data_IF_607359389500
#
_entry.id   IF_607359389500
#
_cell.length_a   1.000
_cell.length_b   1.000
_cell.length_c   1.000
_cell.angle_alpha   90.00
_cell.angle_beta   90.00
_cell.angle_gamma   90.00
#
_symmetry.space_group_name_H-M   'P 1'
#
loop_
_entity.id
_entity.type
_entity.pdbx_description
1 polymer ?
#
# COMPACT_ATOMS: atom_id res chain seq x y z
N UNK A 1 -15.12 8.64 12.13
CA UNK A 1 -14.71 8.84 12.91
C UNK A 1 -14.45 8.01 14.06
N UNK A 2 -13.54 7.64 13.88
CA UNK A 2 -13.36 7.44 15.82
C UNK A 2 -12.32 7.92 16.29
N UNK A 3 -12.08 8.09 17.39
CA UNK A 3 -10.51 8.65 18.11
C UNK A 3 -9.39 7.67 17.99
N UNK A 4 -8.35 7.87 18.34
CA UNK A 4 -7.30 7.35 18.91
C UNK A 4 -8.01 6.47 20.12
N UNK A 5 -8.67 7.30 20.89
CA UNK A 5 -8.96 6.93 22.40
C UNK A 5 -9.72 5.70 22.26
N UNK A 6 -11.14 5.80 21.48
CA UNK A 6 -11.74 4.77 21.18
C UNK A 6 -11.31 3.82 20.43
N UNK A 7 -10.02 3.78 19.42
CA UNK A 7 -9.28 2.06 19.36
C UNK A 7 -8.80 1.92 20.59
N UNK A 8 -8.00 2.70 21.12
CA UNK A 8 -7.74 2.03 22.44
C UNK A 8 -8.02 1.56 23.29
N UNK A 9 -9.83 1.97 23.52
CA UNK A 9 -10.22 1.36 24.33
C UNK A 9 -11.11 0.35 24.07
N UNK A 10 -11.02 -0.41 23.06
CA UNK A 10 -12.10 -1.42 21.59
C UNK A 10 -11.33 -2.35 22.77
N UNK A 11 -12.59 -3.72 22.70
CA UNK A 11 -11.87 -4.94 23.59
C UNK A 11 -10.60 -5.71 22.15
N UNK A 12 -9.69 -6.26 23.30
CA UNK A 12 -8.80 -7.59 22.51
C UNK A 12 -10.05 -8.39 22.33
N UNK A 13 -9.07 -9.14 20.65
CA UNK A 13 -9.28 -10.22 20.04
C UNK A 13 -8.61 -11.06 19.95
N UNK A 14 -7.07 -10.85 20.38
CA UNK A 14 -5.87 -11.43 20.47
C UNK A 14 -4.48 -10.44 21.07
N UNK A 15 -4.75 -10.29 21.98
CA UNK A 15 -3.38 -9.76 22.47
C UNK A 15 -2.21 -9.80 21.85
N UNK A 16 -1.82 -8.46 21.35
CA UNK A 16 -2.03 -7.25 22.13
C UNK A 16 -3.00 -6.71 20.52
N UNK A 17 -3.50 -7.26 20.00
CA UNK A 17 -4.66 -6.77 18.80
C UNK A 17 -5.75 -6.35 19.23
N UNK A 18 -6.61 -5.59 18.97
CA UNK A 18 -8.16 -5.51 19.36
C UNK A 18 -8.96 -5.27 18.19
N UNK A 19 -9.94 -5.09 18.62
CA UNK A 19 -11.25 -4.81 17.47
C UNK A 19 -11.18 -4.09 16.18
N UNK A 20 -10.20 -2.66 16.65
CA UNK A 20 -10.36 -1.89 15.59
C UNK A 20 -8.74 -1.72 14.94
N UNK A 21 -7.95 -2.45 15.53
CA UNK A 21 -6.95 -3.50 14.72
C UNK A 21 -7.02 -4.46 13.37
N UNK A 22 -8.03 -4.72 13.10
CA UNK A 22 -8.34 -5.55 12.06
C UNK A 22 -9.29 -5.13 11.01
N UNK A 23 -9.02 -5.71 9.97
CA UNK A 23 -10.29 -4.55 8.76
C UNK A 23 -11.49 -5.50 8.61
N UNK A 24 -12.71 -5.22 8.71
CA UNK A 24 -13.63 -5.75 9.14
C UNK A 24 -13.98 -6.76 7.53
N UNK A 25 -15.18 -7.48 7.61
CA UNK A 25 -15.27 -8.81 6.49
C UNK A 25 -16.23 -7.53 5.54
N UNK A 26 -15.99 -7.38 4.09
CA UNK A 26 -16.33 -6.63 3.71
C UNK A 26 -17.25 -7.28 2.13
N UNK A 27 -18.03 -6.92 1.93
CA UNK A 27 -18.47 -7.29 0.58
C UNK A 27 -18.35 -6.11 -0.49
N UNK A 28 -17.67 -6.44 -1.60
CA UNK A 28 -17.08 -5.62 -3.00
C UNK A 28 -16.60 -5.47 -4.04
N UNK A 29 -16.23 -4.74 -4.89
CA UNK A 29 -15.84 -4.63 -6.42
C UNK A 29 -15.11 -4.10 -6.71
N UNK A 30 -14.00 -3.93 -7.55
CA UNK A 30 -13.12 -3.11 -8.16
C UNK A 30 -13.15 -3.23 -10.04
N UNK A 31 -12.93 -2.23 -10.43
CA UNK A 31 -12.40 -2.62 -11.85
C UNK A 31 -11.19 -1.74 -12.18
N UNK A 32 -10.60 -1.72 -13.23
CA UNK A 32 -9.43 -0.82 -14.08
C UNK A 32 -9.27 -1.60 -15.60
N UNK A 33 -9.31 -0.76 -16.40
CA UNK A 33 -8.90 -1.06 -17.89
C UNK A 33 -7.85 -0.66 -18.14
N UNK A 34 -6.97 -1.58 -18.39
CA UNK A 34 -5.91 -2.14 -19.18
C UNK A 34 -6.10 -2.03 -20.46
N UNK A 35 -4.69 -0.93 -21.06
CA UNK A 35 -4.96 -1.09 -22.41
C UNK A 35 -3.54 -0.93 -23.18
N UNK A 36 -2.94 -1.38 -24.05
CA UNK A 36 -1.54 -0.60 -25.05
C UNK A 36 -1.75 0.56 -25.25
N UNK A 37 -0.25 0.77 -24.98
CA UNK A 37 -0.15 2.70 -25.54
C UNK A 37 -0.72 3.08 -26.49
N UNK A 38 -0.90 2.34 -28.08
CA UNK A 38 -1.37 3.08 -28.56
C UNK A 38 -3.05 3.48 -28.20
N UNK A 39 -3.49 2.51 -27.94
CA UNK A 39 -4.95 2.84 -27.45
C UNK A 39 -5.41 3.57 -26.36
N UNK A 40 -4.59 3.45 -25.38
CA UNK A 40 -4.91 4.56 -24.69
C UNK A 40 -4.55 5.77 -24.47
N UNK A 41 -3.35 6.25 -25.57
CA UNK A 41 -3.03 7.41 -26.18
C UNK A 41 -5.00 7.89 -26.85
N UNK A 42 -5.28 7.05 -27.38
CA UNK A 42 -6.56 7.46 -27.77
C UNK A 42 -7.88 7.59 -27.27
N UNK A 43 -7.86 7.30 -25.95
CA UNK A 43 -9.31 7.42 -24.92
C UNK A 43 -8.61 8.02 -23.91
N UNK A 44 -7.63 8.48 -23.63
CA UNK A 44 -7.75 9.62 -22.62
C UNK A 44 -6.30 10.73 -22.62
N UNK A 45 -6.47 11.84 -22.04
CA UNK A 45 -4.92 12.33 -22.24
C UNK A 45 -4.44 12.38 -20.73
N UNK A 46 -4.49 11.65 -20.29
CA UNK A 46 -4.05 11.55 -18.75
C UNK A 46 -3.64 9.75 -18.39
N UNK A 47 -2.58 9.19 -19.57
CA UNK A 47 -3.03 7.70 -18.91
C UNK A 47 -2.16 7.42 -18.19
N UNK A 48 -2.16 6.39 -17.39
CA UNK A 48 -1.08 6.14 -15.89
C UNK A 48 -0.29 5.09 -16.52
N UNK A 49 0.32 4.82 -16.05
CA UNK A 49 1.46 3.71 -17.05
C UNK A 49 1.69 2.54 -15.77
N UNK A 50 1.99 1.59 -16.18
CA UNK A 50 2.49 0.51 -15.42
C UNK A 50 3.87 0.40 -15.27
N UNK A 51 4.77 1.52 -14.56
CA UNK A 51 6.04 1.00 -14.77
C UNK A 51 6.61 -0.15 -14.30
N UNK A 52 6.18 -0.59 -13.56
CA UNK A 52 6.64 -2.03 -12.81
C UNK A 52 6.05 -2.76 -12.40
N UNK A 53 6.05 -4.38 -12.64
CA UNK A 53 5.79 -4.94 -11.49
C UNK A 53 6.30 -5.97 -10.78
N UNK A 54 6.51 -6.03 -9.21
CA UNK A 54 7.80 -7.13 -8.35
C UNK A 54 6.48 -8.01 -8.18
N UNK A 55 6.61 -9.17 -7.86
CA UNK A 55 6.37 -10.11 -7.45
C UNK A 55 7.13 -11.30 -6.59
N UNK A 56 6.71 -11.77 -5.86
CA UNK A 56 7.33 -12.88 -5.27
C UNK A 56 6.70 -13.57 -3.68
N UNK A 57 7.43 -14.85 -3.75
CA UNK A 57 6.66 -15.81 -2.93
C UNK A 57 7.55 -16.03 -1.92
N UNK A 58 6.17 -16.18 -0.47
CA UNK A 58 7.70 -17.17 0.67
C UNK A 58 7.56 -18.13 1.56
N UNK A 59 7.46 -18.39 2.42
CA UNK A 59 6.97 -19.79 2.59
C UNK A 59 5.67 -19.41 3.52
N UNK A 60 4.57 -19.97 3.36
CA UNK A 60 3.06 -20.51 3.89
C UNK A 60 3.46 -20.76 5.02
N UNK A 61 4.48 -21.67 5.74
CA UNK A 61 4.51 -22.64 6.39
C UNK A 61 5.14 -21.92 7.80
N UNK A 62 4.63 -21.14 8.81
CA UNK A 62 4.39 -19.70 9.83
C UNK A 62 6.03 -20.55 10.89
N UNK A 63 6.00 -21.92 10.48
CA UNK A 63 7.52 -22.54 11.64
C UNK A 63 8.38 -22.61 11.10
N UNK A 64 8.24 -22.22 9.79
CA UNK A 64 9.67 -21.98 9.06
C UNK A 64 9.74 -20.52 8.80
N UNK A 65 9.40 -19.72 8.95
CA UNK A 65 9.33 -18.35 8.87
C UNK A 65 10.62 -17.75 9.81
N UNK A 66 12.13 -17.57 9.12
CA UNK A 66 13.00 -16.83 10.21
C UNK A 66 13.12 -15.24 10.52
N UNK A 67 11.72 -14.89 9.34
CA UNK A 67 11.62 -13.55 10.59
C UNK A 67 9.95 -13.32 10.54
N UNK A 68 9.45 -13.19 11.99
CA UNK A 68 8.46 -12.22 12.29
C UNK A 68 7.87 -11.14 11.73
N UNK A 69 8.80 -10.19 12.24
CA UNK A 69 8.51 -8.32 12.13
C UNK A 69 8.53 -7.85 10.41
N UNK A 70 8.43 -8.74 9.85
CA UNK A 70 8.90 -8.68 8.15
C UNK A 70 8.14 -9.59 7.35
N UNK A 71 8.09 -8.98 6.06
CA UNK A 71 7.81 -10.47 5.02
C UNK A 71 8.34 -10.42 4.04
N UNK A 72 9.43 -11.34 3.89
CA UNK A 72 10.00 -11.33 3.09
C UNK A 72 9.69 -11.25 1.56
N UNK A 73 8.52 -11.85 0.98
CA UNK A 73 8.00 -12.23 -0.27
C UNK A 73 7.57 -10.13 -0.41
N UNK A 74 7.41 -9.56 0.60
CA UNK A 74 6.93 -7.96 0.20
C UNK A 74 8.30 -7.44 0.14
N UNK A 75 9.52 -7.46 0.61
CA UNK A 75 11.20 -6.93 0.25
C UNK A 75 11.12 -7.18 -0.92
N UNK A 76 11.39 -8.63 -0.96
CA UNK A 76 11.69 -9.10 -2.84
C UNK A 76 10.67 -8.45 -3.86
N UNK A 77 9.50 -8.70 -3.59
CA UNK A 77 8.74 -8.02 -4.83
C UNK A 77 8.67 -6.31 -4.43
N UNK A 78 9.24 -5.90 -3.37
CA UNK A 78 9.25 -4.27 -3.60
C UNK A 78 10.94 -3.98 -4.41
N UNK A 79 11.84 -4.61 -4.12
CA UNK A 79 13.21 -4.99 -5.15
C UNK A 79 12.95 -5.44 -6.10
N UNK A 80 12.42 -6.07 -6.70
CA UNK A 80 11.95 -6.32 -7.75
C UNK A 80 11.65 -5.54 -8.95
N UNK A 81 10.26 -4.46 -8.48
CA UNK A 81 9.68 -3.52 -8.87
C UNK A 81 10.58 -2.68 -8.73
N UNK A 82 11.24 -1.88 -7.76
CA UNK A 82 12.46 -0.80 -7.97
C UNK A 82 13.46 -0.78 -8.79
N UNK A 83 14.22 -1.98 -8.97
CA UNK A 83 14.73 -2.15 -10.17
C UNK A 83 14.16 -2.05 -11.29
N UNK A 84 12.88 -2.48 -11.54
CA UNK A 84 12.68 -2.00 -12.92
C UNK A 84 12.14 -1.04 -13.80
N UNK A 85 11.38 -0.17 -12.11
CA UNK A 85 11.03 1.45 -12.15
C UNK A 85 12.58 1.93 -12.59
N UNK A 86 13.35 1.51 -11.95
CA UNK A 86 14.38 3.02 -11.86
C UNK A 86 14.48 3.64 -10.41
N UNK A 87 13.83 3.05 -9.74
CA UNK A 87 13.68 3.58 -7.83
C UNK A 87 14.66 3.10 -7.48
N UNK A 88 15.33 4.09 -6.63
CA UNK A 88 16.82 3.98 -5.49
C UNK A 88 16.29 2.97 -4.56
N UNK A 89 16.45 1.73 -4.11
CA UNK A 89 15.12 0.98 -3.22
C UNK A 89 16.21 1.37 -1.62
N UNK A 90 17.63 2.38 -1.59
CA UNK A 90 17.75 2.76 -0.04
C UNK A 90 17.31 4.17 0.34
N UNK A 91 16.15 5.06 -1.02
CA UNK A 91 15.54 5.74 -0.32
C UNK A 91 14.04 6.06 -1.58
N UNK A 92 13.48 5.28 -1.63
CA UNK A 92 12.06 4.79 -2.38
C UNK A 92 11.36 5.72 -2.24
N UNK A 93 11.18 6.56 -0.97
CA UNK A 93 10.28 7.81 -0.98
C UNK A 93 10.61 9.04 -1.78
N UNK A 94 11.96 8.90 -2.25
CA UNK A 94 12.73 10.35 -2.58
C UNK A 94 11.82 10.24 -4.03
N UNK A 95 11.25 8.80 -4.30
CA UNK A 95 10.38 9.14 -6.11
C UNK A 95 9.46 8.99 -5.78
N UNK A 96 8.30 8.48 -4.63
CA UNK A 96 7.34 8.05 -4.77
C UNK A 96 6.26 9.80 -4.63
N UNK A 97 5.10 9.27 -5.04
CA UNK A 97 4.14 10.66 -4.42
C UNK A 97 3.16 9.90 -3.20
N UNK A 98 2.62 8.99 -3.72
CA UNK A 98 1.43 7.66 -2.67
C UNK A 98 1.56 7.13 -2.89
N UNK A 99 1.35 6.40 -1.40
CA UNK A 99 1.31 4.85 -1.75
C UNK A 99 -0.35 3.70 -1.36
N UNK A 100 -0.15 3.08 -1.51
CA UNK A 100 -2.04 1.94 -0.88
C UNK A 100 -0.50 1.06 -0.66
N UNK A 101 -0.91 0.52 0.51
CA UNK A 101 -0.18 -0.49 1.44
C UNK A 101 -0.87 -1.25 2.09
N UNK A 102 -0.87 -2.81 2.07
CA UNK A 102 -1.88 -3.93 2.71
C UNK A 102 -2.11 -3.85 4.53
N UNK A 103 -3.08 -3.23 4.45
CA UNK A 103 -3.50 -3.11 6.17
C UNK A 103 -4.26 -3.47 6.53
N UNK A 104 -4.70 -4.99 6.15
CA UNK A 104 -5.50 -6.01 6.76
C UNK A 104 -5.36 -5.93 8.37
N UNK A 105 -4.37 -5.51 9.07
CA UNK A 105 -4.21 -5.15 10.18
C UNK A 105 -3.29 -4.04 10.57
N UNK A 106 -3.38 -3.34 11.21
CA UNK A 106 -3.16 -2.20 11.83
C UNK A 106 -1.21 -2.30 11.86
N UNK A 107 -0.92 -3.36 12.38
CA UNK A 107 0.83 -3.73 12.56
C UNK A 107 1.11 -3.69 11.00
N UNK A 108 0.49 -4.30 10.10
CA UNK A 108 0.67 -4.97 8.30
C UNK A 108 1.29 -3.59 8.06
N UNK A 109 0.58 -2.35 8.27
CA UNK A 109 0.91 -1.33 7.49
C UNK A 109 2.50 -0.95 7.95
N UNK A 110 2.52 -0.79 9.58
CA UNK A 110 4.05 -0.77 9.68
C UNK A 110 4.80 -1.52 9.12
N UNK A 111 5.05 -2.68 8.97
CA UNK A 111 5.19 -3.63 8.59
C UNK A 111 5.81 -3.29 7.44
N UNK A 112 4.70 -2.98 6.53
CA UNK A 112 5.07 -2.83 5.34
C UNK A 112 6.08 -1.37 4.90
N UNK A 113 5.77 -0.12 5.76
CA UNK A 113 6.12 0.96 5.72
C UNK A 113 8.24 0.44 5.45
N UNK A 114 8.39 -0.62 6.68
CA UNK A 114 9.51 -1.48 6.42
C UNK A 114 10.51 -2.06 5.57
N UNK A 115 9.10 -3.04 5.04
CA UNK A 115 9.54 -3.55 3.93
C UNK A 115 9.48 -3.69 2.82
N UNK A 116 9.07 -2.22 2.63
CA UNK A 116 9.11 -1.52 1.54
C UNK A 116 10.32 -0.53 1.06
N UNK A 117 11.05 -0.44 2.44
CA UNK A 117 12.05 0.63 2.87
C UNK A 117 11.42 1.92 2.56
N UNK A 118 10.39 2.35 3.35
CA UNK A 118 10.30 3.87 3.62
C UNK A 118 10.51 4.20 4.55
N UNK A 119 11.21 3.25 5.55
CA UNK A 119 11.37 3.40 6.93
C UNK A 119 12.36 2.41 7.50
N UNK A 120 14.03 2.50 8.11
CA UNK A 120 14.73 1.80 8.77
C UNK A 120 14.04 0.48 9.39
N UNK A 121 14.07 -0.23 9.49
CA UNK A 121 14.21 -1.82 10.17
C UNK A 121 13.31 -1.80 11.57
N UNK A 122 12.75 -1.65 12.12
CA UNK A 122 12.14 -1.54 13.79
C UNK A 122 11.88 0.53 13.69
N UNK A 123 11.53 1.01 12.82
CA UNK A 123 11.45 2.52 12.69
C UNK A 123 9.72 2.76 11.95
N UNK A 124 9.11 1.88 11.30
CA UNK A 124 8.31 1.98 10.93
C UNK A 124 7.09 2.97 11.43
N UNK A 125 7.21 2.56 12.83
CA UNK A 125 6.15 2.99 13.72
C UNK A 125 5.99 4.55 13.73
N UNK A 126 7.55 4.82 13.55
CA UNK A 126 7.80 6.75 13.53
C UNK A 126 6.97 7.56 12.56
N UNK A 127 7.02 6.68 11.20
CA UNK A 127 6.09 7.18 10.38
C UNK A 127 4.65 7.29 10.34
N UNK A 128 3.95 6.76 11.38
CA UNK A 128 2.82 6.86 11.63
C UNK A 128 2.48 8.23 12.76
N UNK A 129 3.77 7.85 13.77
CA UNK A 129 2.80 8.21 15.22
C UNK A 129 3.95 10.00 14.77
N UNK A 130 4.63 10.92 13.67
CA UNK A 130 5.01 11.57 13.28
C UNK A 130 4.33 12.13 11.87
N UNK A 131 2.65 11.36 11.70
CA UNK A 131 2.23 12.15 10.66
C UNK A 131 2.90 11.90 9.21
N UNK A 132 4.10 11.23 9.22
CA UNK A 132 4.64 11.31 7.95
C UNK A 132 3.92 10.69 6.68
N UNK A 133 2.88 9.55 7.01
CA UNK A 133 2.23 8.70 6.50
C UNK A 133 0.98 9.78 5.64
N UNK A 134 0.63 10.92 6.51
CA UNK A 134 -0.78 11.72 6.25
C UNK A 134 -0.18 12.66 5.04
N UNK A 135 -1.29 13.03 4.52
CA UNK A 135 -1.14 14.36 3.52
C UNK A 135 -0.23 15.31 4.10
N UNK A 136 0.85 15.67 2.93
CA UNK A 136 1.93 16.32 3.72
C UNK A 136 3.25 16.07 4.10
N UNK A 137 3.13 14.83 4.15
CA UNK A 137 4.48 13.97 4.97
C UNK A 137 5.31 13.19 3.88
N UNK A 138 6.33 12.44 4.27
CA UNK A 138 7.04 12.21 3.41
C UNK A 138 6.23 11.25 2.00
N UNK A 139 5.72 10.86 2.50
CA UNK A 139 5.35 9.42 1.65
C UNK A 139 3.37 9.25 2.64
N UNK A 140 2.76 9.97 2.08
CA UNK A 140 1.65 9.29 1.98
C UNK A 140 1.12 8.60 1.72
N UNK A 141 0.24 7.38 2.98
CA UNK A 141 0.00 6.48 2.60
C UNK A 141 -1.78 6.06 2.79
N UNK A 142 -2.20 5.35 2.23
CA UNK A 142 -3.68 4.51 2.50
C UNK A 142 -4.53 5.51 2.81
N UNK A 143 -4.65 6.46 1.64
CA UNK A 143 -5.26 8.24 1.47
C UNK A 143 -6.86 7.93 1.04
N UNK A 144 -6.95 6.32 0.97
CA UNK A 144 -8.31 5.81 0.49
C UNK A 144 -8.92 5.54 1.72
N UNK A 145 -8.36 5.59 2.88
CA UNK A 145 -8.84 4.99 4.04
C UNK A 145 -8.35 4.05 4.68
N UNK A 146 -7.41 2.82 3.82
CA UNK A 146 -6.80 2.27 4.01
C UNK A 146 -8.05 0.70 3.94
N UNK A 147 -7.80 -0.93 4.42
CA UNK A 147 -8.96 -1.75 4.31
C UNK A 147 -9.34 -1.49 5.72
N UNK A 148 -8.43 -1.06 6.37
CA UNK A 148 -9.40 -0.49 7.60
C UNK A 148 -10.95 0.11 7.50
N UNK A 149 -10.48 1.57 7.10
CA UNK A 149 -11.58 2.13 6.67
C UNK A 149 -12.94 1.99 5.97
N UNK A 150 -11.98 1.41 4.54
CA UNK A 150 -13.00 1.18 2.97
C UNK A 150 -13.44 0.08 3.06
N UNK A 151 -12.69 -0.99 4.21
CA UNK A 151 -13.53 -2.45 3.65
C UNK A 151 -11.77 -2.90 3.35
N UNK A 152 -11.94 -4.63 3.13
CA UNK A 152 -11.68 -5.44 2.71
C UNK A 152 -11.83 -6.47 1.71
N UNK A 153 -12.69 -6.24 0.79
CA UNK A 153 -13.19 -7.32 -0.01
C UNK A 153 -12.02 -8.19 -1.11
N UNK A 154 -11.50 -9.54 -0.12
CA UNK A 154 -10.13 -9.90 -0.53
C UNK A 154 -9.90 -9.98 -2.08
N UNK A 155 -11.15 -10.20 -3.09
CA UNK A 155 -10.63 -10.75 -4.40
C UNK A 155 -10.47 -8.75 -5.18
N UNK A 156 -10.85 -7.75 -4.63
CA UNK A 156 -11.12 -6.63 -5.04
C UNK A 156 -9.83 -6.04 -4.30
N UNK A 157 -9.25 -5.84 -3.42
CA UNK A 157 -8.44 -4.88 -2.57
C UNK A 157 -7.43 -4.76 -3.41
N UNK A 158 -6.67 -5.74 -4.41
CA UNK A 158 -5.67 -4.97 -5.08
C UNK A 158 -5.61 -4.25 -6.61
N UNK A 159 -7.10 -4.82 -6.75
CA UNK A 159 -7.73 -3.55 -7.90
C UNK A 159 -8.18 -2.55 -7.97
N UNK A 160 -8.85 -2.29 -6.51
CA UNK A 160 -8.74 -1.32 -5.74
C UNK A 160 -8.24 -0.29 -5.67
N UNK A 161 -6.50 -1.08 -4.65
CA UNK A 161 -5.51 0.16 -5.06
C UNK A 161 -5.03 0.34 -5.99
N UNK A 162 -4.93 0.03 -7.43
CA UNK A 162 -4.90 0.22 -8.72
C UNK A 162 -5.41 1.73 -9.19
N UNK A 163 -6.73 1.18 -9.03
CA UNK A 163 -7.74 2.33 -9.31
C UNK A 163 -7.56 3.76 -7.95
N UNK A 164 -7.16 3.72 -7.25
CA UNK A 164 -7.43 5.29 -5.90
C UNK A 164 -5.80 5.25 -6.46
N UNK A 165 -4.92 4.51 -6.78
CA UNK A 165 -3.84 5.45 -7.01
C UNK A 165 -3.85 5.91 -8.57
N UNK A 166 -4.34 5.18 -9.15
CA UNK A 166 -4.62 5.65 -10.83
C UNK A 166 -5.52 7.33 -10.19
N UNK A 167 -6.30 7.21 -9.80
CA UNK A 167 -6.75 8.66 -9.59
C UNK A 167 -6.27 9.61 -8.81
N UNK A 168 -5.50 9.31 -7.86
CA UNK A 168 -4.40 10.11 -6.94
C UNK A 168 -3.81 10.98 -8.20
N UNK A 169 -2.47 9.87 -8.70
CA UNK A 169 -2.18 10.70 -10.12
C UNK A 169 -2.71 11.83 -10.91
N UNK A 170 -3.98 11.36 -11.41
CA UNK A 170 -4.58 12.27 -12.01
C UNK A 170 -5.24 13.39 -11.36
N UNK A 171 -5.22 13.29 -9.51
CA UNK A 171 -6.04 14.15 -9.52
C UNK A 171 -6.84 14.38 -9.61
N UNK A 172 -8.03 13.37 -9.40
CA UNK A 172 -9.37 12.96 -9.24
C UNK A 172 -9.87 12.72 -8.21
N UNK A 173 -9.06 12.83 -7.04
CA UNK A 173 -9.83 12.13 -5.60
C UNK A 173 -9.99 13.63 -4.74
N UNK A 174 -11.24 13.47 -3.74
CA UNK A 174 -11.72 14.48 -3.26
C UNK A 174 -10.51 15.07 -2.57
N UNK A 175 -10.23 16.76 -2.70
CA UNK A 175 -9.48 17.76 -2.06
C UNK A 175 -9.23 17.11 -0.72
N UNK A 176 -9.86 16.56 0.21
CA UNK A 176 -9.27 16.07 1.37
C UNK A 176 -8.38 14.82 1.73
N UNK A 177 -8.10 13.98 0.59
CA UNK A 177 -7.79 13.16 0.16
C UNK A 177 -6.34 12.88 -1.05
N UNK A 178 -6.61 14.28 -1.70
CA UNK A 178 -5.52 14.40 -2.33
C UNK A 178 -4.31 14.45 -2.12
N UNK A 179 -3.20 13.49 -2.60
CA UNK A 179 -1.84 13.88 -2.57
C UNK A 179 -1.54 14.72 -3.21
N UNK A 180 0.07 15.40 -2.99
CA UNK A 180 0.26 16.73 -3.44
C UNK A 180 1.20 15.68 -4.72
N UNK A 181 1.39 15.26 -6.17
CA UNK A 181 1.15 14.60 -7.24
C UNK A 181 2.76 15.86 -7.60
N UNK A 182 4.06 15.43 -7.16
CA UNK A 182 5.18 15.80 -7.66
C UNK A 182 5.66 15.64 -8.36
N UNK A 183 6.23 13.91 -8.46
CA UNK A 183 7.30 13.48 -8.92
C UNK A 183 6.24 11.94 -10.09
N UNK A 184 4.97 12.14 -10.03
CA UNK A 184 4.17 11.37 -10.49
C UNK A 184 4.07 10.08 -10.57
N UNK A 185 4.91 9.08 -9.85
CA UNK A 185 4.72 7.77 -8.96
C UNK A 185 3.94 7.49 -7.92
N UNK A 186 3.37 6.63 -8.03
CA UNK A 186 2.39 6.10 -7.05
C UNK A 186 2.96 4.26 -7.18
N UNK A 187 3.02 3.54 -5.52
CA UNK A 187 3.07 2.72 -5.62
C UNK A 187 1.93 1.72 -4.56
N UNK A 188 1.51 0.42 -5.32
CA UNK A 188 0.75 -0.27 -4.85
C UNK A 188 1.18 -1.57 -4.34
N UNK A 189 0.91 -2.07 -2.79
CA UNK A 189 1.38 -3.10 -2.23
C UNK A 189 0.66 -3.99 -1.83
N UNK A 190 0.33 -5.28 -2.68
CA UNK A 190 -0.36 -6.41 -1.88
C UNK A 190 -0.02 -7.75 -2.02
N UNK A 191 -0.46 -8.32 -0.82
CA UNK A 191 -0.33 -9.40 -0.16
C UNK A 191 -1.42 -10.66 0.04
N UNK A 192 -1.02 -11.72 0.16
CA UNK A 192 -2.20 -12.39 -0.03
C UNK A 192 -2.09 -13.78 1.15
N UNK A 193 -2.59 -14.52 1.59
CA UNK A 193 -2.31 -16.00 2.40
C UNK A 193 -1.82 -14.84 4.01
N UNK A 194 -0.92 -15.70 4.21
CA UNK A 194 -0.39 -15.06 5.52
C UNK A 194 1.03 -14.22 5.10
N UNK A 195 1.21 -13.38 4.53
CA UNK A 195 2.00 -12.66 3.44
C UNK A 195 3.05 -13.51 2.92
N UNK A 196 2.51 -14.53 2.23
CA UNK A 196 4.13 -15.10 1.88
C UNK A 196 3.98 -14.91 0.38
N UNK A 197 2.77 -14.12 -0.21
CA UNK A 197 2.62 -14.01 -1.69
C UNK A 197 2.43 -12.39 -1.43
N UNK A 198 3.15 -11.84 -2.51
CA UNK A 198 3.53 -10.20 -2.25
C UNK A 198 3.61 -9.68 -3.79
N UNK A 199 2.61 -8.71 -4.19
CA UNK A 199 2.80 -7.82 -5.29
C UNK A 199 3.17 -5.73 -5.23
N UNK A 200 4.27 -5.88 -5.81
CA UNK A 200 4.05 -4.66 -5.54
C UNK A 200 4.20 -4.07 -7.01
N UNK A 201 3.31 -3.13 -7.08
CA UNK A 201 3.19 -2.26 -8.42
C UNK A 201 3.51 -0.70 -8.66
N UNK A 202 4.24 -0.48 -9.47
CA UNK A 202 4.87 0.62 -9.19
C UNK A 202 4.14 1.52 -10.61
N UNK A 203 3.51 2.49 -10.63
CA UNK A 203 2.61 3.61 -11.78
C UNK A 203 3.08 5.10 -11.52
N UNK A 204 2.97 5.45 -12.88
CA UNK A 204 3.46 6.71 -12.99
C UNK A 204 2.71 7.22 -14.47
N UNK A 205 2.71 8.76 -14.51
CA UNK A 205 1.99 9.47 -15.02
C UNK A 205 2.94 9.16 -16.52
#
# INVERSE_FOLDING_TARGET
XITVEECLKSKYVAWPLKLYDSSPITDGSAAVILAGEEVAKKITDTPVWIKAIGAANGTSNLSKREDFAGLEAARLAAQRAYRRAGIDPSEPVKHLDVAEVHDCFTIAEIMAYEDLGFAKRGEGYKLAREKQTYIGGVIPVNLSGGLKAKGHPIGATGVAMIAELTRQLRQEVERGRQAPIRKGMALAHNVGGTGHYAFVTVLSL
#
